data_IF_621347813174
#
_entry.id   IF_621347813174
#
_cell.length_a   1.000
_cell.length_b   1.000
_cell.length_c   1.000
_cell.angle_alpha   90.00
_cell.angle_beta   90.00
_cell.angle_gamma   90.00
#
_symmetry.space_group_name_H-M   'P 1'
#
loop_
_entity.id
_entity.type
_entity.pdbx_description
1 polymer ?
#
# COMPACT_ATOMS: atom_id res chain seq x y z
N UNK A 1 14.16 21.06 13.24
CA UNK A 1 13.38 19.13 13.69
C UNK A 1 11.69 19.69 13.61
N UNK A 2 11.36 18.93 12.52
CA UNK A 2 9.60 19.12 12.11
C UNK A 2 9.14 18.01 13.05
N UNK A 3 8.43 18.27 13.98
CA UNK A 3 7.93 17.02 15.02
C UNK A 3 6.34 17.54 14.74
N UNK A 4 5.77 16.70 13.63
CA UNK A 4 4.13 16.84 13.00
C UNK A 4 3.89 15.64 14.14
N UNK A 5 2.93 16.08 14.79
CA UNK A 5 2.01 16.04 15.91
C UNK A 5 1.63 14.46 15.40
N UNK A 6 0.83 13.26 16.44
CA UNK A 6 0.37 12.16 15.86
C UNK A 6 -0.63 12.27 15.28
N UNK A 7 -1.54 13.34 15.43
CA UNK A 7 -2.54 13.65 15.14
C UNK A 7 -2.60 14.24 13.31
N UNK A 8 -1.64 14.88 13.19
CA UNK A 8 -1.31 15.52 12.11
C UNK A 8 -1.36 14.30 10.85
N UNK A 9 -0.31 13.49 11.60
CA UNK A 9 0.28 12.78 10.54
C UNK A 9 -0.83 11.14 10.62
N UNK A 10 -1.72 11.33 11.25
CA UNK A 10 -2.94 10.15 11.09
C UNK A 10 -4.25 10.99 9.79
N UNK A 11 -4.03 12.23 9.94
CA UNK A 11 -4.97 12.89 9.37
C UNK A 11 -4.55 12.73 7.85
N UNK A 12 -3.38 13.27 7.83
CA UNK A 12 -2.57 13.22 6.20
C UNK A 12 -2.64 11.47 5.60
N UNK A 13 -2.63 10.38 6.57
CA UNK A 13 -3.02 9.08 5.82
C UNK A 13 -4.08 8.63 5.22
N UNK A 14 -5.41 9.45 6.42
CA UNK A 14 -7.03 9.67 6.13
C UNK A 14 -6.77 9.63 4.79
N UNK A 15 -6.33 10.99 4.43
CA UNK A 15 -6.33 11.94 2.94
C UNK A 15 -6.15 11.05 1.99
N UNK A 16 -4.33 10.47 2.21
CA UNK A 16 -3.91 9.80 1.38
C UNK A 16 -4.51 8.54 1.14
N UNK A 17 -5.35 7.79 1.54
CA UNK A 17 -6.21 6.35 1.12
C UNK A 17 -7.60 7.13 0.83
N UNK A 18 -8.39 7.88 1.46
CA UNK A 18 -9.02 8.66 0.31
C UNK A 18 -8.81 9.17 -1.05
N UNK A 19 -7.77 9.81 -1.55
CA UNK A 19 -7.23 10.29 -2.41
C UNK A 19 -7.14 8.79 -3.50
N UNK A 20 -6.64 7.65 -3.08
CA UNK A 20 -6.31 6.72 -3.70
C UNK A 20 -7.73 5.82 -3.82
N UNK A 21 -8.41 6.05 -3.10
CA UNK A 21 -10.04 5.21 -3.34
C UNK A 21 -10.48 5.95 -4.21
N UNK A 22 -10.68 7.59 -4.22
CA UNK A 22 -10.87 8.01 -5.38
C UNK A 22 -10.15 8.13 -6.66
N UNK A 23 -9.11 7.68 -6.95
CA UNK A 23 -8.31 7.06 -8.09
C UNK A 23 -8.86 5.86 -8.36
N UNK A 24 -8.62 4.82 -7.28
CA UNK A 24 -9.38 3.51 -8.33
C UNK A 24 -10.57 3.68 -8.64
N UNK A 25 -11.89 4.43 -7.63
CA UNK A 25 -13.03 4.74 -8.36
C UNK A 25 -13.14 5.09 -9.74
N UNK A 26 -11.94 6.66 -10.22
CA UNK A 26 -12.05 7.11 -11.36
C UNK A 26 -11.43 6.36 -12.50
N UNK A 27 -10.64 5.37 -11.93
CA UNK A 27 -10.17 4.44 -13.17
C UNK A 27 -9.52 2.68 -12.85
N UNK A 28 -11.18 2.31 -12.38
CA UNK A 28 -11.24 1.06 -11.93
C UNK A 28 -10.24 -0.41 -12.57
N UNK A 29 -10.06 0.16 -13.73
CA UNK A 29 -9.32 -0.82 -14.85
C UNK A 29 -7.92 -0.93 -15.02
N UNK A 30 -7.13 -0.51 -13.88
CA UNK A 30 -5.33 -0.69 -14.86
C UNK A 30 -5.09 -1.26 -13.47
N UNK A 31 -4.34 -2.33 -13.74
CA UNK A 31 -2.98 -2.89 -12.71
C UNK A 31 -2.29 -2.12 -11.96
N UNK A 32 -1.76 -0.59 -12.92
CA UNK A 32 -0.76 0.47 -12.50
C UNK A 32 -1.58 1.15 -11.35
N UNK A 33 -2.59 1.64 -10.98
CA UNK A 33 -3.84 1.74 -10.14
C UNK A 33 -3.76 1.25 -9.06
N UNK A 34 -4.19 -0.59 -8.81
CA UNK A 34 -3.86 -1.35 -7.47
C UNK A 34 -1.92 -0.90 -7.63
N UNK A 35 -1.09 -1.51 -8.33
CA UNK A 35 0.10 -1.00 -7.68
C UNK A 35 0.47 0.21 -6.81
N UNK A 36 0.05 1.16 -7.58
CA UNK A 36 -0.35 2.74 -7.01
C UNK A 36 -0.53 2.53 -5.43
N UNK A 37 -1.63 2.30 -5.20
CA UNK A 37 -2.29 2.12 -3.67
C UNK A 37 -1.37 0.69 -3.46
N UNK A 38 -0.96 0.19 -3.65
CA UNK A 38 -0.34 -0.79 -2.60
C UNK A 38 1.08 -0.65 -2.40
N UNK A 39 1.94 0.24 -3.20
CA UNK A 39 2.69 1.22 -2.48
C UNK A 39 2.71 2.31 -2.13
N UNK A 40 1.43 3.07 -1.29
CA UNK A 40 1.30 3.91 -0.43
C UNK A 40 0.82 3.05 0.78
N UNK A 41 0.05 1.78 0.81
CA UNK A 41 -0.56 1.08 1.72
C UNK A 41 0.94 0.56 2.44
N UNK A 42 2.05 0.27 1.88
CA UNK A 42 3.20 -0.51 2.01
C UNK A 42 3.90 0.17 2.86
N UNK A 43 4.33 1.68 2.74
CA UNK A 43 4.93 2.90 3.05
C UNK A 43 4.36 3.07 4.29
N UNK A 44 2.55 3.24 4.61
CA UNK A 44 1.86 3.06 5.63
C UNK A 44 2.06 2.20 6.47
N UNK A 45 2.50 0.46 6.16
CA UNK A 45 2.98 -0.53 6.92
C UNK A 45 4.21 -0.20 7.54
N UNK A 46 4.97 0.65 7.44
CA UNK A 46 6.30 1.31 8.22
C UNK A 46 5.92 1.40 9.48
N UNK A 47 4.73 2.24 10.21
CA UNK A 47 3.82 2.77 11.28
C UNK A 47 2.77 2.06 11.33
N UNK A 48 2.16 1.68 10.70
CA UNK A 48 1.02 0.98 10.84
C UNK A 48 1.34 -0.47 10.36
N UNK A 49 1.57 -1.57 11.00
CA UNK A 49 1.92 -3.24 10.36
C UNK A 49 0.88 -3.35 9.71
N UNK A 50 -0.77 -3.61 9.92
CA UNK A 50 -1.79 -3.88 9.52
C UNK A 50 -2.04 -3.65 8.29
N UNK A 51 -1.46 -2.61 7.43
CA UNK A 51 -1.24 -2.13 6.26
C UNK A 51 -0.27 -2.65 5.01
N UNK A 52 0.43 -3.65 5.83
CA UNK A 52 0.94 -4.28 4.67
C UNK A 52 0.16 -5.65 4.18
N UNK A 53 -1.00 -5.94 4.72
CA UNK A 53 -1.81 -7.09 3.97
C UNK A 53 -2.93 -6.29 3.16
N UNK A 54 -2.73 -4.92 3.34
CA UNK A 54 -4.35 -4.35 2.48
C UNK A 54 -2.68 -3.84 1.51
N UNK A 55 -1.84 -4.18 1.47
CA UNK A 55 -0.82 -3.24 0.61
C UNK A 55 -1.08 -5.03 -0.70
N UNK A 56 -0.55 -5.78 0.14
CA UNK A 56 -0.67 -7.31 -0.64
C UNK A 56 -1.91 -7.87 -1.06
N UNK A 57 -2.98 -6.95 -0.33
CA UNK A 57 -4.38 -7.16 -1.16
C UNK A 57 -4.60 -6.77 -2.79
N UNK A 58 -4.05 -5.58 -2.65
CA UNK A 58 -4.00 -4.02 -3.85
C UNK A 58 -2.97 -4.51 -4.74
N UNK A 59 -1.90 -5.32 -4.54
CA UNK A 59 -1.06 -6.32 -5.25
C UNK A 59 -1.82 -7.47 -6.28
N UNK A 60 -2.33 -8.27 -5.20
CA UNK A 60 -2.91 -9.30 -5.72
C UNK A 60 -4.11 -8.57 -6.95
N UNK A 61 -4.75 -7.94 -6.28
CA UNK A 61 -6.19 -7.50 -7.63
C UNK A 61 -5.15 -6.81 -8.86
N UNK A 62 -3.81 -6.22 -8.44
CA UNK A 62 -3.05 -5.71 -10.17
C UNK A 62 -2.59 -7.00 -10.90
N UNK A 63 -2.10 -7.70 -9.89
CA UNK A 63 -1.93 -9.39 -10.69
C UNK A 63 -3.16 -9.79 -11.37
N UNK A 64 -4.32 -9.95 -10.65
CA UNK A 64 -5.59 -9.96 -11.16
C UNK A 64 -5.51 -9.27 -12.68
N UNK A 65 -5.70 -7.96 -13.34
CA UNK A 65 -5.93 -7.59 -13.89
C UNK A 65 -4.76 -7.48 -15.03
N UNK A 66 -3.25 -8.09 -14.60
CA UNK A 66 -2.61 -8.02 -15.51
C UNK A 66 -1.38 -9.19 -14.77
N UNK A 67 -1.26 -10.39 -15.26
CA UNK A 67 -0.84 -11.21 -14.76
C UNK A 67 0.79 -11.38 -14.85
N UNK A 68 1.06 -10.46 -15.75
CA UNK A 68 2.66 -10.53 -16.16
C UNK A 68 3.07 -9.34 -16.06
N UNK A 69 2.27 -8.45 -15.21
CA UNK A 69 3.03 -6.95 -14.52
C UNK A 69 4.12 -7.53 -13.22
N UNK A 70 5.20 -7.03 -13.97
CA UNK A 70 6.76 -7.71 -13.33
C UNK A 70 6.44 -6.56 -12.14
N UNK A 71 5.96 -5.48 -12.20
CA UNK A 71 6.26 -4.26 -11.09
C UNK A 71 5.10 -5.11 -9.90
N UNK A 72 3.92 -5.59 -10.52
CA UNK A 72 2.99 -6.23 -9.17
C UNK A 72 3.66 -6.84 -8.27
N UNK A 73 4.54 -8.28 -8.75
CA UNK A 73 5.04 -9.05 -8.16
C UNK A 73 6.10 -8.24 -7.04
N UNK A 74 6.85 -7.38 -8.03
CA UNK A 74 8.17 -6.99 -7.23
C UNK A 74 7.64 -6.18 -5.73
N UNK A 75 6.86 -5.64 -6.10
CA UNK A 75 6.01 -4.37 -4.99
C UNK A 75 5.24 -5.71 -3.81
N UNK A 76 4.74 -6.69 -4.17
CA UNK A 76 4.33 -7.94 -3.47
C UNK A 76 5.33 -8.31 -2.49
N UNK A 77 6.26 -8.79 -3.06
CA UNK A 77 7.52 -9.32 -2.81
C UNK A 77 8.41 -8.35 -1.53
N UNK A 78 8.09 -6.80 -1.63
CA UNK A 78 8.66 -5.92 -0.79
C UNK A 78 7.45 -5.89 0.16
N UNK A 79 6.18 -6.43 -0.19
CA UNK A 79 5.58 -6.06 0.81
C UNK A 79 5.81 -7.61 2.31
N UNK A 80 6.08 -8.55 1.34
CA UNK A 80 5.74 -9.81 2.37
C UNK A 80 7.07 -9.61 3.01
N UNK A 81 8.11 -9.27 2.55
CA UNK A 81 9.58 -8.82 3.21
C UNK A 81 9.29 -8.03 4.50
N UNK A 82 8.41 -7.00 4.36
CA UNK A 82 8.17 -6.01 5.72
C UNK A 82 7.45 -6.45 6.47
N UNK A 83 6.63 -7.43 6.52
CA UNK A 83 5.68 -8.04 6.94
C UNK A 83 6.38 -9.30 7.69
N UNK A 84 7.47 -9.98 7.37
CA UNK A 84 8.17 -10.77 7.82
C UNK A 84 8.70 -10.19 8.46
N UNK A 85 9.73 -9.14 8.54
CA UNK A 85 10.48 -8.16 9.26
C UNK A 85 10.12 -7.93 10.79
N UNK A 86 8.45 -7.33 10.36
CA UNK A 86 7.42 -6.96 11.36
C UNK A 86 7.46 -8.05 12.66
N UNK A 87 6.55 -9.23 11.88
CA UNK A 87 6.44 -10.25 12.53
C UNK A 87 7.57 -10.62 13.27
N UNK A 88 9.03 -10.98 13.26
CA UNK A 88 9.77 -11.72 13.87
C UNK A 88 10.40 -10.29 15.10
N UNK A 89 10.19 -9.01 14.84
CA UNK A 89 10.49 -7.96 15.76
C UNK A 89 9.62 -8.12 16.80
N UNK A 90 8.44 -8.61 17.09
CA UNK A 90 7.18 -8.48 17.72
C UNK A 90 8.04 -9.79 19.07
#
# INVERSE_FOLDING_TARGET
MFNKQPESVANDFEKELAECDKTIKQNPSDADSYIGYGFRLRILGLRFPEKYELALEAYNKAIEFNPNDAKAYFYKGLALDALQEYEEAI
#
